data_IF_950560984831
#
_entry.id   IF_950560984831
#
_cell.length_a   1.000
_cell.length_b   1.000
_cell.length_c   1.000
_cell.angle_alpha   90.00
_cell.angle_beta   90.00
_cell.angle_gamma   90.00
#
_symmetry.space_group_name_H-M   'P 1'
#
loop_
_entity.id
_entity.type
_entity.pdbx_description
1 polymer ?
#
# COMPACT_ATOMS: atom_id res chain seq x y z
N UNK A 1 -10.08 -10.35 -0.80
CA UNK A 1 -9.31 -11.88 -0.25
C UNK A 1 -8.52 -10.55 1.14
N UNK A 2 -8.44 -10.79 2.39
CA UNK A 2 -7.97 -10.53 3.33
C UNK A 2 -6.12 -10.79 3.20
N UNK A 3 -4.98 -9.90 3.51
CA UNK A 3 -4.05 -9.92 3.38
C UNK A 3 -3.05 -9.25 4.40
N UNK A 4 -2.01 -9.53 5.03
CA UNK A 4 -0.88 -9.21 5.56
C UNK A 4 -0.36 -7.91 4.78
N UNK A 5 -0.06 -6.96 5.89
CA UNK A 5 0.63 -5.65 5.25
C UNK A 5 1.74 -6.08 4.36
N UNK A 6 2.61 -6.69 5.05
CA UNK A 6 4.21 -7.19 4.88
C UNK A 6 4.29 -8.29 3.73
N UNK A 7 3.10 -9.17 3.14
CA UNK A 7 2.76 -10.07 2.19
C UNK A 7 2.50 -9.30 0.47
N UNK A 8 2.08 -7.94 0.93
CA UNK A 8 1.90 -7.06 -0.32
C UNK A 8 3.58 -6.07 -0.54
N UNK A 9 3.72 -5.80 -2.38
CA UNK A 9 4.86 -5.08 -2.85
C UNK A 9 4.54 -4.12 -3.34
N UNK A 10 5.04 -3.13 -3.12
CA UNK A 10 4.64 -1.87 -3.79
C UNK A 10 5.41 -2.00 -5.05
N UNK A 11 4.77 -1.08 -6.28
CA UNK A 11 4.75 -0.62 -7.40
C UNK A 11 6.09 0.15 -7.84
N UNK A 12 5.84 1.42 -7.42
CA UNK A 12 6.66 2.46 -7.10
C UNK A 12 8.05 1.99 -6.15
N UNK A 13 8.75 3.27 -6.69
CA UNK A 13 10.05 3.28 -5.40
C UNK A 13 9.65 4.34 -4.42
N UNK A 14 8.36 5.35 -5.00
CA UNK A 14 8.46 6.29 -4.42
C UNK A 14 6.76 6.92 -4.19
N UNK A 15 6.31 7.55 -3.12
CA UNK A 15 5.06 8.00 -2.77
C UNK A 15 4.70 9.03 -2.44
N UNK A 16 3.89 9.96 -3.29
CA UNK A 16 3.42 11.03 -2.55
C UNK A 16 3.23 11.38 -1.27
N UNK A 17 3.44 12.23 -0.37
CA UNK A 17 3.22 12.23 1.21
C UNK A 17 1.66 12.71 1.22
N UNK A 18 1.01 13.11 0.18
CA UNK A 18 -0.46 13.06 0.12
C UNK A 18 -1.47 12.13 -0.56
N UNK A 19 -2.48 12.25 -0.42
CA UNK A 19 -3.65 11.48 -0.96
C UNK A 19 -3.78 12.54 -2.43
N UNK A 20 -3.66 12.03 -3.66
CA UNK A 20 -4.17 12.41 -4.72
C UNK A 20 -5.68 12.69 -5.13
N UNK A 21 -6.38 11.69 -4.81
CA UNK A 21 -7.22 10.83 -5.29
C UNK A 21 -8.45 10.32 -4.08
N UNK A 22 -9.47 10.22 -4.21
CA UNK A 22 -10.64 9.88 -3.21
C UNK A 22 -11.10 10.49 -1.82
N UNK A 23 -11.69 9.27 -0.60
CA UNK A 23 -12.37 10.56 0.28
C UNK A 23 -11.07 11.44 1.19
N UNK A 24 -9.96 10.94 0.86
CA UNK A 24 -8.61 11.79 1.78
C UNK A 24 -8.15 12.54 1.20
N UNK A 25 -8.49 12.92 -0.33
CA UNK A 25 -7.51 13.88 -1.42
C UNK A 25 -7.24 14.97 -0.66
N UNK A 26 -5.72 15.71 -0.58
CA UNK A 26 -5.48 16.49 -0.50
C UNK A 26 -4.79 16.05 1.28
N UNK A 27 -5.23 15.03 1.70
CA UNK A 27 -4.87 14.69 3.38
C UNK A 27 -3.60 14.03 3.22
N UNK A 28 -2.30 14.28 4.13
CA UNK A 28 -1.70 13.51 4.77
C UNK A 28 -1.11 11.89 4.87
N UNK A 29 -0.44 11.25 4.42
CA UNK A 29 -0.52 9.65 4.54
C UNK A 29 -0.64 9.15 6.13
N UNK A 30 0.60 10.14 6.46
CA UNK A 30 0.68 10.30 8.24
C UNK A 30 -1.20 10.26 8.97
N UNK A 31 -2.25 10.60 8.30
CA UNK A 31 -3.36 10.79 9.17
C UNK A 31 -3.94 9.86 8.84
N UNK A 32 -3.83 8.69 8.14
CA UNK A 32 -4.12 7.12 8.21
C UNK A 32 -3.61 6.41 9.13
N UNK A 33 -2.22 6.85 9.48
CA UNK A 33 -1.56 6.23 10.58
C UNK A 33 -1.88 6.53 11.58
N UNK A 34 -2.57 7.76 11.95
CA UNK A 34 -3.18 8.49 13.43
C UNK A 34 -4.49 7.68 13.47
N UNK A 35 -5.47 7.20 12.17
CA UNK A 35 -6.47 6.54 12.23
C UNK A 35 -6.05 5.59 12.83
N UNK A 36 -4.89 4.96 12.01
CA UNK A 36 -4.78 3.29 12.65
C UNK A 36 -4.31 3.10 13.99
N UNK A 37 -3.89 4.11 14.51
CA UNK A 37 -3.60 3.94 15.90
C UNK A 37 -4.81 3.91 16.74
N UNK A 38 -6.07 5.66 16.58
CA UNK A 38 -6.85 5.65 17.53
C UNK A 38 -7.92 4.36 17.20
N UNK A 39 -7.79 3.58 16.46
CA UNK A 39 -8.80 2.68 16.51
C UNK A 39 -8.19 1.18 16.36
N UNK A 40 -6.78 1.14 16.65
CA UNK A 40 -5.76 0.06 17.20
C UNK A 40 -5.73 -1.10 15.58
N UNK A 41 -5.78 -0.09 14.44
CA UNK A 41 -6.27 -1.14 13.59
C UNK A 41 -6.45 -0.26 12.51
N UNK A 42 -6.56 -0.57 10.86
CA UNK A 42 -6.99 -0.21 10.05
C UNK A 42 -8.42 0.26 10.01
N UNK A 43 -8.61 0.98 9.68
CA UNK A 43 -10.27 1.86 9.56
C UNK A 43 -11.09 1.05 9.45
N UNK A 44 -12.20 0.44 10.04
CA UNK A 44 -13.07 -0.58 9.23
C UNK A 44 -13.67 -0.29 7.71
N UNK A 45 -13.92 1.10 7.67
CA UNK A 45 -14.31 1.49 6.51
C UNK A 45 -13.30 1.73 5.60
N UNK A 46 -12.18 1.39 5.14
CA UNK A 46 -10.72 1.87 4.35
C UNK A 46 -11.21 0.69 3.06
N UNK A 47 -11.10 1.91 1.94
CA UNK A 47 -11.44 1.32 0.36
C UNK A 47 -10.11 0.24 0.95
N UNK A 48 -10.17 -1.24 -0.36
CA UNK A 48 -9.53 -2.20 -0.27
C UNK A 48 -8.09 -1.21 -1.30
N UNK A 49 -7.27 -2.30 -1.15
CA UNK A 49 -6.06 -1.97 -2.06
C UNK A 49 -6.04 -2.98 -3.42
N UNK A 50 -5.75 -2.67 -4.24
CA UNK A 50 -6.14 -3.25 -5.84
C UNK A 50 -4.26 -3.95 -5.98
N UNK A 51 -4.49 -5.16 -6.07
CA UNK A 51 -3.32 -5.94 -6.93
C UNK A 51 -3.19 -6.82 -7.64
N UNK A 52 -2.05 -7.30 -8.26
CA UNK A 52 -1.60 -7.88 -9.33
C UNK A 52 -0.87 -9.04 -8.84
N UNK A 53 -1.23 -10.37 -8.96
CA UNK A 53 -0.44 -11.47 -8.53
C UNK A 53 0.64 -11.56 -9.82
N UNK A 54 1.45 -11.62 -9.53
CA UNK A 54 2.48 -11.92 -10.79
C UNK A 54 4.18 -12.91 -10.03
N UNK A 55 4.00 -13.39 -10.63
CA UNK A 55 5.54 -14.74 -9.82
C UNK A 55 5.11 -14.65 -8.13
N UNK A 56 4.22 -15.55 -8.06
CA UNK A 56 3.81 -15.55 -6.85
C UNK A 56 3.71 -14.49 -5.70
N UNK A 57 3.84 -13.32 -6.03
CA UNK A 57 4.27 -12.32 -5.70
C UNK A 57 2.84 -11.36 -5.55
N UNK A 58 2.15 -10.39 -4.65
CA UNK A 58 1.22 -9.80 -4.90
C UNK A 58 1.47 -8.01 -4.72
N UNK A 59 1.01 -7.50 -5.90
CA UNK A 59 2.11 -5.96 -6.32
C UNK A 59 0.70 -4.81 -6.25
N UNK A 60 0.93 -4.29 -6.02
CA UNK A 60 0.33 -2.93 -5.56
C UNK A 60 -0.36 -2.05 -6.65
N UNK A 61 -1.28 -2.16 -7.31
CA UNK A 61 -1.47 -1.10 -8.48
C UNK A 61 -2.13 0.24 -7.95
N UNK A 62 -3.68 -0.16 -7.15
CA UNK A 62 -3.59 0.75 -6.49
C UNK A 62 -4.00 1.26 -4.99
N UNK A 63 -3.43 2.16 -4.42
CA UNK A 63 -3.85 2.06 -2.88
C UNK A 63 -2.45 2.34 -2.08
N UNK A 64 -1.01 2.17 -3.01
CA UNK A 64 0.55 2.60 -2.57
C UNK A 64 0.73 2.94 -1.49
N UNK A 65 0.10 4.93 -1.12
CA UNK A 65 0.25 5.46 -0.19
C UNK A 65 -0.85 5.10 0.97
N UNK A 66 -2.08 3.87 1.06
CA UNK A 66 -2.47 3.08 2.03
C UNK A 66 -1.67 2.46 2.51
N UNK A 67 -1.15 0.91 1.72
CA UNK A 67 -0.10 0.46 1.72
C UNK A 67 1.03 1.10 2.98
N UNK A 68 1.62 2.26 2.21
CA UNK A 68 3.36 2.42 3.16
C UNK A 68 2.30 3.11 4.26
N UNK A 69 1.00 3.43 4.40
CA UNK A 69 0.87 4.35 6.08
C UNK A 69 0.60 3.00 6.71
N UNK A 70 -0.29 2.24 6.39
CA UNK A 70 -0.34 0.65 7.03
C UNK A 70 0.93 -0.28 7.46
N UNK A 71 1.72 -0.39 6.68
CA UNK A 71 3.32 -0.96 6.86
C UNK A 71 3.85 -0.18 7.96
N UNK A 72 3.97 1.05 7.87
CA UNK A 72 4.32 2.20 9.15
C UNK A 72 3.66 2.00 10.36
N UNK A 73 2.51 1.57 10.35
CA UNK A 73 1.82 1.27 11.54
C UNK A 73 2.36 0.22 12.09
N UNK A 74 2.05 -1.02 11.14
CA UNK A 74 3.04 -2.15 11.54
C UNK A 74 4.47 -2.43 11.79
N UNK A 75 5.11 -1.64 11.30
CA UNK A 75 6.72 -1.30 12.05
C UNK A 75 6.68 -0.73 13.55
N UNK A 76 5.52 0.33 13.69
CA UNK A 76 5.25 0.84 15.31
C UNK A 76 5.07 -0.18 16.24
N UNK A 77 4.07 -1.03 15.55
CA UNK A 77 3.80 -2.09 16.66
C UNK A 77 4.80 -2.93 16.52
N UNK A 78 5.37 -3.82 15.70
CA UNK A 78 6.77 -4.27 15.82
C UNK A 78 7.59 -3.65 16.75
N UNK A 79 8.03 -2.50 16.83
CA UNK A 79 9.04 -1.66 17.56
C UNK A 79 8.42 -1.58 18.83
N UNK A 80 7.14 -1.51 19.41
CA UNK A 80 6.76 -2.01 20.47
C UNK A 80 6.49 -3.33 21.27
N UNK A 81 7.20 -4.19 20.84
CA UNK A 81 7.22 -5.58 21.21
C UNK A 81 5.63 -6.33 20.47
N UNK A 82 4.70 -5.63 19.71
CA UNK A 82 3.46 -6.44 19.73
C UNK A 82 3.87 -7.34 18.29
N UNK A 83 2.69 -8.16 18.67
CA UNK A 83 3.25 -9.90 17.43
C UNK A 83 1.75 -9.53 16.28
N UNK A 84 1.24 -8.60 16.96
CA UNK A 84 -0.40 -8.06 15.92
C UNK A 84 -0.24 -8.21 14.30
N UNK A 85 -0.52 -8.45 13.21
CA UNK A 85 -0.36 -8.66 11.76
C UNK A 85 -1.46 -7.58 11.75
N UNK A 86 -1.33 -6.65 11.09
CA UNK A 86 -1.82 -5.70 10.78
C UNK A 86 -2.61 -6.12 9.21
N UNK A 87 -3.64 -6.82 8.98
CA UNK A 87 -3.81 -6.85 7.39
C UNK A 87 -5.22 -5.81 6.94
N UNK A 88 -5.32 -6.09 5.78
CA UNK A 88 -5.84 -5.54 4.62
C UNK A 88 -6.91 -6.14 3.77
N UNK A 89 -8.04 -5.63 3.34
CA UNK A 89 -8.92 -6.08 2.41
C UNK A 89 -8.17 -5.94 0.71
N UNK A 90 -7.92 -6.61 0.28
CA UNK A 90 -7.34 -6.80 -1.27
C UNK A 90 -8.35 -7.46 -2.32
N UNK A 91 -8.35 -6.80 -3.44
CA UNK A 91 -9.10 -7.32 -4.90
C UNK A 91 -7.56 -7.71 -5.61
N UNK A 92 -7.64 -8.65 -5.69
CA UNK A 92 -6.78 -9.05 -6.41
C UNK A 92 -6.73 -9.94 -8.29
N UNK A 93 -6.16 -9.35 -8.57
CA UNK A 93 -6.27 -9.59 -10.10
C UNK A 93 -5.06 -10.79 -10.76
N UNK A 94 -5.77 -11.49 -11.64
CA UNK A 94 -4.85 -12.42 -12.22
C UNK A 94 -3.88 -12.00 -13.23
N UNK A 95 -3.01 -12.48 -13.57
CA UNK A 95 -2.16 -11.45 -14.80
C UNK A 95 -3.17 -12.07 -16.28
N UNK A 96 -3.45 -11.42 -16.81
CA UNK A 96 -4.35 -11.35 -17.79
C UNK A 96 -3.83 -10.20 -19.04
N UNK A 97 -3.02 -10.52 -20.15
CA UNK A 97 -2.35 -9.34 -20.69
C UNK A 97 -3.59 -8.21 -21.86
N UNK A 98 -4.40 -8.78 -21.61
CA UNK A 98 -6.06 -7.94 -22.18
C UNK A 98 -6.76 -7.46 -21.11
N UNK A 99 -6.24 -7.09 -20.31
CA UNK A 99 -6.76 -6.29 -19.46
C UNK A 99 -6.05 -4.64 -19.24
N UNK A 100 -6.50 -4.22 -18.91
CA UNK A 100 -6.11 -2.68 -18.81
C UNK A 100 -5.19 -2.54 -17.40
N UNK A 101 -5.31 -3.07 -16.30
CA UNK A 101 -4.83 -3.16 -15.11
C UNK A 101 -3.34 -3.83 -15.07
N UNK A 102 -3.04 -4.28 -16.60
CA UNK A 102 -1.89 -5.49 -16.66
C UNK A 102 -0.84 -4.18 -17.15
N UNK A 103 -1.31 -2.98 -18.35
CA UNK A 103 -0.90 -2.04 -18.63
C UNK A 103 -0.34 -1.13 -17.53
N UNK A 104 -1.09 -1.10 -16.48
CA UNK A 104 -1.32 -0.13 -15.65
C UNK A 104 0.17 -0.54 -14.31
N UNK A 105 -0.04 -2.37 -14.20
CA UNK A 105 0.95 -2.83 -13.55
C UNK A 105 2.20 -2.41 -14.24
N UNK A 106 2.43 -2.66 -15.61
CA UNK A 106 3.69 -2.62 -15.97
C UNK A 106 4.23 -1.16 -16.17
N UNK A 107 3.35 -0.16 -16.64
CA UNK A 107 3.53 1.27 -16.40
C UNK A 107 3.92 1.50 -14.93
N UNK A 108 3.27 0.89 -13.79
CA UNK A 108 3.79 1.37 -12.56
C UNK A 108 4.77 0.29 -11.93
N UNK A 109 5.17 -0.79 -12.04
CA UNK A 109 6.32 -1.28 -12.02
C UNK A 109 7.90 -0.96 -12.11
N UNK A 110 7.87 0.60 -11.73
CA UNK A 110 9.11 0.76 -11.72
C UNK A 110 10.40 1.12 -11.02
N UNK A 111 9.57 0.15 -9.98
CA UNK A 111 10.36 -0.03 -8.83
C UNK A 111 11.97 -0.46 -8.75
N UNK A 112 12.98 -0.63 -8.34
CA UNK A 112 14.40 -1.08 -8.07
C UNK A 112 14.56 -1.45 -7.33
N UNK A 113 13.43 -1.36 -5.57
CA UNK A 113 13.75 -2.22 -4.54
C UNK A 113 13.02 -3.11 -4.22
N UNK A 114 13.06 -3.77 -5.86
CA UNK A 114 11.95 -5.49 -5.42
C UNK A 114 10.59 -5.04 -4.77
N UNK A 115 10.10 -3.55 -4.99
CA UNK A 115 8.74 -3.54 -4.46
C UNK A 115 8.28 -3.79 -3.02
N UNK A 116 9.61 -4.08 -1.77
CA UNK A 116 9.64 -4.26 -1.14
C UNK A 116 9.62 -2.86 0.66
N UNK A 117 9.90 -1.36 0.02
CA UNK A 117 9.62 -0.15 0.34
C UNK A 117 9.20 0.91 -0.56
N UNK A 118 8.36 2.02 -0.39
CA UNK A 118 8.19 3.28 -1.25
C UNK A 118 8.53 4.45 -0.33
N UNK A 119 9.47 5.12 -0.72
CA UNK A 119 9.80 6.05 0.02
C UNK A 119 9.01 7.71 -0.16
N UNK A 120 9.40 8.01 0.32
CA UNK A 120 8.64 9.65 0.79
C UNK A 120 9.06 10.19 -0.51
N UNK A 121 8.37 10.63 -1.83
CA UNK A 121 9.15 11.77 -2.81
C UNK A 121 9.74 13.23 -1.88
N UNK A 122 11.15 12.94 -2.19
CA UNK A 122 11.74 14.79 -1.95
C UNK A 122 11.47 15.75 -2.53
N UNK A 123 10.53 16.37 -2.01
CA UNK A 123 10.08 17.64 -3.18
C UNK A 123 11.27 18.39 -2.83
N UNK A 124 12.08 18.75 -3.74
CA UNK A 124 12.95 19.86 -3.94
C UNK A 124 14.52 18.92 -4.58
N UNK A 125 14.56 18.51 -6.15
CA UNK A 125 16.16 18.24 -6.83
C UNK A 125 15.43 19.38 -8.01
#
# INVERSE_FOLDING_TARGET
STKGVKDLFFCHDEVLRTFQHGKHKGQPVENLLKACRKECGPPKKMPPLVAMKKVGKLWVIYGNRRLKALQMYQNELKEKGSKTIVRVEVFVHKWNPKDCLVAKFMDATTTRNGGTNADFVRLGA
#
